data_IF_376970012116
#
_entry.id   IF_376970012116
#
_cell.length_a   1.000
_cell.length_b   1.000
_cell.length_c   1.000
_cell.angle_alpha   90.00
_cell.angle_beta   90.00
_cell.angle_gamma   90.00
#
_symmetry.space_group_name_H-M   'P 1'
#
loop_
_entity.id
_entity.type
_entity.pdbx_description
1 polymer ?
#
# COMPACT_ATOMS: atom_id res chain seq x y z
N UNK A 1 -14.91 -22.61 18.91
CA UNK A 1 -14.21 -21.65 19.50
C UNK A 1 -13.20 -20.80 18.20
N UNK A 2 -13.73 -19.72 17.67
CA UNK A 2 -13.37 -19.21 16.75
C UNK A 2 -11.60 -18.84 17.16
N UNK A 3 -10.90 -19.68 16.03
CA UNK A 3 -9.33 -18.75 15.84
C UNK A 3 -9.53 -17.53 15.95
N UNK A 4 -9.25 -16.81 16.64
CA UNK A 4 -8.79 -15.40 16.31
C UNK A 4 -7.33 -15.01 16.08
N UNK A 5 -7.58 -14.52 14.19
CA UNK A 5 -6.27 -13.95 13.87
C UNK A 5 -4.89 -13.26 14.80
N UNK A 6 -4.05 -13.25 14.65
CA UNK A 6 -2.48 -13.12 15.17
C UNK A 6 -2.64 -11.61 15.48
N UNK A 7 -3.22 -11.17 13.95
CA UNK A 7 -3.80 -9.91 13.55
C UNK A 7 -4.05 -9.06 14.91
N UNK A 8 -5.50 -9.72 15.15
CA UNK A 8 -6.48 -9.22 16.01
C UNK A 8 -5.82 -9.16 17.92
N UNK A 9 -5.40 -10.17 17.71
CA UNK A 9 -4.56 -10.26 18.87
C UNK A 9 -3.43 -9.29 18.84
N UNK A 10 -2.65 -8.88 18.60
CA UNK A 10 -2.03 -8.06 17.96
C UNK A 10 -2.73 -6.32 18.75
N UNK A 11 -3.26 -6.43 18.01
CA UNK A 11 -4.14 -5.40 18.22
C UNK A 11 -4.85 -4.92 19.50
N UNK A 12 -5.50 -5.70 19.94
CA UNK A 12 -6.03 -6.20 21.89
C UNK A 12 -4.59 -6.11 22.51
N UNK A 13 -3.42 -6.71 22.19
CA UNK A 13 -2.51 -6.24 23.37
C UNK A 13 -1.74 -4.95 23.19
N UNK A 14 -1.71 -3.97 22.08
CA UNK A 14 -1.18 -2.94 21.84
C UNK A 14 -2.37 -1.51 22.45
N UNK A 15 -3.94 -2.12 22.57
CA UNK A 15 -4.76 -1.29 23.06
C UNK A 15 -4.55 -1.70 24.66
N UNK A 16 -4.03 -2.56 25.38
CA UNK A 16 -4.11 -2.54 26.58
C UNK A 16 -2.85 -1.92 27.39
N UNK A 17 -1.33 -2.48 26.20
CA UNK A 17 -0.01 -1.63 26.86
C UNK A 17 0.42 -0.89 25.37
N UNK A 18 0.32 0.65 25.49
CA UNK A 18 0.68 1.13 24.60
C UNK A 18 2.21 1.12 24.73
N UNK A 19 3.33 0.85 22.94
CA UNK A 19 4.67 1.08 23.19
C UNK A 19 4.76 0.24 23.59
N UNK A 20 4.85 -1.36 23.00
CA UNK A 20 5.62 -2.77 22.98
C UNK A 20 6.13 -2.80 21.82
N UNK A 21 7.45 -3.14 21.81
CA UNK A 21 8.66 -3.47 21.20
C UNK A 21 7.93 -4.73 20.18
N UNK A 22 8.75 -5.21 19.20
CA UNK A 22 8.31 -6.70 18.01
C UNK A 22 8.71 -7.11 18.65
N UNK A 23 9.87 -7.31 19.76
CA UNK A 23 9.96 -8.06 20.87
C UNK A 23 8.88 -8.62 21.64
N UNK A 24 8.59 -7.72 22.51
CA UNK A 24 7.43 -7.81 23.37
C UNK A 24 6.02 -8.77 22.29
N UNK A 25 5.73 -8.32 21.85
CA UNK A 25 4.39 -8.30 20.42
C UNK A 25 4.62 -9.95 20.31
N UNK A 26 5.93 -10.60 20.05
CA UNK A 26 6.22 -11.75 19.72
C UNK A 26 6.27 -12.84 21.26
N UNK A 27 6.74 -12.29 21.46
CA UNK A 27 6.41 -13.56 23.26
C UNK A 27 4.78 -13.63 23.85
N UNK A 28 4.40 -12.46 23.72
CA UNK A 28 2.91 -12.35 24.20
C UNK A 28 2.29 -13.03 22.71
N UNK A 29 2.45 -13.15 21.75
CA UNK A 29 1.82 -14.02 20.78
C UNK A 29 2.29 -15.25 20.59
N UNK A 30 3.19 -15.55 21.17
CA UNK A 30 3.77 -16.72 21.39
C UNK A 30 4.28 -17.17 19.44
N UNK A 31 4.44 -16.19 18.93
CA UNK A 31 5.19 -16.53 17.31
C UNK A 31 6.45 -15.66 17.57
N UNK A 32 7.50 -15.96 16.37
CA UNK A 32 8.59 -15.59 16.02
C UNK A 32 8.59 -14.26 15.78
N UNK A 33 9.81 -13.62 16.31
CA UNK A 33 10.47 -12.19 15.95
C UNK A 33 9.81 -11.86 14.62
N UNK A 34 10.51 -12.41 13.70
CA UNK A 34 10.14 -12.12 12.14
C UNK A 34 8.34 -12.20 12.04
N UNK A 35 7.71 -12.78 12.22
CA UNK A 35 6.63 -13.19 12.25
C UNK A 35 5.39 -11.95 12.75
N UNK A 36 6.17 -11.70 14.35
CA UNK A 36 5.46 -10.78 14.79
C UNK A 36 5.65 -9.05 14.22
N UNK A 37 6.95 -9.13 13.73
CA UNK A 37 7.35 -8.30 12.53
C UNK A 37 6.27 -7.28 11.58
N UNK A 38 6.18 -9.04 10.97
CA UNK A 38 5.12 -8.82 9.75
C UNK A 38 4.02 -8.16 9.63
N UNK A 39 3.63 -8.98 10.83
CA UNK A 39 1.81 -8.39 11.59
C UNK A 39 1.97 -7.33 11.59
N UNK A 40 3.10 -6.74 12.77
CA UNK A 40 3.17 -5.02 12.74
C UNK A 40 3.09 -4.12 11.97
N UNK A 41 3.86 -4.44 10.57
CA UNK A 41 4.21 -4.28 9.61
C UNK A 41 2.91 -4.09 8.75
N UNK A 42 2.53 -4.83 8.40
CA UNK A 42 1.14 -5.13 8.20
C UNK A 42 -0.09 -3.76 8.51
N UNK A 43 -0.37 -3.98 9.55
CA UNK A 43 -1.11 -3.20 10.35
C UNK A 43 -0.99 -1.90 10.20
N UNK A 44 1.02 -1.13 10.36
CA UNK A 44 1.50 0.05 10.09
C UNK A 44 1.16 0.34 8.46
N UNK A 45 1.06 -0.43 7.55
CA UNK A 45 0.65 -0.25 6.21
C UNK A 45 -0.97 -0.09 6.37
N UNK A 46 -1.56 -0.44 7.10
CA UNK A 46 -2.99 -0.73 6.65
C UNK A 46 -3.33 0.62 7.68
N UNK A 47 -2.49 1.67 8.51
CA UNK A 47 -3.07 2.42 9.34
C UNK A 47 -3.75 2.48 10.48
N UNK A 48 -3.56 1.02 10.97
CA UNK A 48 -4.23 0.57 12.57
C UNK A 48 -2.87 0.49 13.73
N UNK A 49 -1.96 0.74 13.29
CA UNK A 49 -0.85 0.85 14.28
C UNK A 49 0.03 2.10 14.03
N UNK A 50 0.87 2.80 14.82
CA UNK A 50 1.59 3.63 14.49
C UNK A 50 2.90 3.63 15.51
N UNK A 51 4.40 4.06 14.81
CA UNK A 51 5.21 3.67 15.99
C UNK A 51 5.68 5.12 16.79
N UNK A 52 5.36 4.56 17.60
CA UNK A 52 5.67 5.58 19.16
C UNK A 52 6.99 5.19 20.30
N UNK A 53 7.66 5.99 19.68
CA UNK A 53 9.36 5.93 20.76
C UNK A 53 9.86 4.43 19.88
N UNK A 54 9.99 3.88 21.53
CA UNK A 54 10.53 2.52 20.97
C UNK A 54 10.04 1.25 20.49
N UNK A 55 8.44 1.29 20.39
CA UNK A 55 7.48 0.41 20.28
C UNK A 55 6.34 1.08 18.89
N UNK A 56 5.62 0.17 19.66
CA UNK A 56 3.61 0.32 18.81
C UNK A 56 3.32 0.78 19.51
N UNK A 57 1.85 1.86 18.99
CA UNK A 57 1.08 2.16 19.80
C UNK A 57 -0.75 2.05 18.11
N UNK A 58 -1.39 1.81 18.66
CA UNK A 58 -2.75 1.94 18.07
C UNK A 58 -3.56 3.09 17.80
N UNK A 59 -3.73 3.27 16.68
CA UNK A 59 -4.43 4.28 15.95
C UNK A 59 -5.97 4.53 16.42
N UNK A 60 -6.32 5.34 16.72
CA UNK A 60 -7.87 5.48 16.13
C UNK A 60 -8.92 4.23 15.06
N UNK A 61 -7.89 4.34 14.43
CA UNK A 61 -9.01 3.59 12.95
C UNK A 61 -8.53 2.12 13.67
N UNK A 62 -7.35 1.91 14.28
CA UNK A 62 -7.09 0.36 14.43
C UNK A 62 -7.91 0.05 15.95
N UNK A 63 -8.82 1.55 16.93
CA UNK A 63 -9.47 1.16 17.93
C UNK A 63 -10.72 0.44 17.33
N UNK A 64 -11.01 1.31 16.15
CA UNK A 64 -12.45 1.31 15.03
C UNK A 64 -12.40 -0.52 15.07
N UNK A 65 -11.51 -1.09 14.28
CA UNK A 65 -11.24 -2.80 14.07
C UNK A 65 -11.50 -2.86 15.02
N UNK A 66 -11.09 -2.82 16.05
CA UNK A 66 -11.43 -3.91 17.44
C UNK A 66 -12.71 -3.80 17.75
N UNK A 67 -13.50 -2.59 17.72
CA UNK A 67 -14.65 -2.28 18.07
C UNK A 67 -15.76 -2.98 17.25
N UNK A 68 -15.28 -2.84 15.77
CA UNK A 68 -16.45 -3.61 14.99
C UNK A 68 -15.73 -5.20 14.87
N UNK A 69 -15.32 -6.07 15.34
CA UNK A 69 -14.70 -7.45 15.68
C UNK A 69 -15.53 -7.63 17.18
N UNK A 70 -15.46 -6.62 18.37
CA UNK A 70 -15.99 -7.24 19.31
C UNK A 70 -17.25 -6.97 18.72
N UNK A 71 -17.89 -6.30 18.34
CA UNK A 71 -19.47 -6.09 18.49
C UNK A 71 -19.69 -7.22 17.13
N UNK A 72 -19.14 -7.54 16.09
CA UNK A 72 -19.17 -9.22 15.82
C UNK A 72 -19.20 -10.15 16.49
N UNK A 73 -19.71 -10.18 17.82
CA UNK A 73 -20.01 -11.61 18.88
C UNK A 73 -21.67 -11.02 18.95
N UNK A 74 -22.13 -10.08 18.20
CA UNK A 74 -24.06 -10.33 17.99
C UNK A 74 -24.07 -9.64 16.78
N UNK A 75 -24.87 -10.56 15.98
CA UNK A 75 -25.23 -10.04 14.86
C UNK A 75 -26.43 -8.65 15.13
N UNK A 76 -26.17 -7.57 14.82
CA UNK A 76 -26.92 -6.60 14.07
C UNK A 76 -26.59 -6.00 12.50
N UNK A 77 -26.80 -6.73 11.40
CA UNK A 77 -27.26 -6.08 10.30
C UNK A 77 -28.20 -4.94 10.62
N UNK A 78 -28.20 -3.97 10.75
CA UNK A 78 -29.10 -2.75 10.59
C UNK A 78 -28.75 -1.42 10.52
N UNK A 79 -28.15 -1.11 9.65
CA UNK A 79 -28.53 0.38 9.19
C UNK A 79 -28.98 0.68 7.73
N UNK A 80 -29.74 0.75 7.24
CA UNK A 80 -30.17 0.96 5.81
C UNK A 80 -30.73 -0.58 5.78
N UNK A 81 -32.06 0.02 6.17
CA UNK A 81 -33.72 -0.07 6.19
C UNK A 81 -34.64 0.19 7.02
N UNK A 82 -34.89 1.37 6.71
CA UNK A 82 -36.04 2.17 8.08
C UNK A 82 -37.43 1.49 7.05
N UNK A 83 -38.20 1.18 7.78
CA UNK A 83 -39.68 0.92 7.29
C UNK A 83 -40.47 -0.34 7.55
N UNK A 84 -41.35 0.08 8.59
CA UNK A 84 -42.76 -1.17 8.64
C UNK A 84 -42.33 -2.48 9.99
N UNK A 85 -43.15 -2.16 10.84
CA UNK A 85 -44.10 -2.73 11.20
C UNK A 85 -43.37 -4.60 11.97
N UNK A 86 -44.45 -4.71 13.56
CA UNK A 86 -44.68 -5.82 13.58
C UNK A 86 -44.34 -6.32 14.78
N UNK A 87 -45.10 -6.44 16.11
CA UNK A 87 -45.41 -6.52 17.55
C UNK A 87 -45.66 -8.22 17.36
N UNK A 88 -45.27 -8.51 18.69
CA UNK A 88 -45.69 -9.89 19.56
C UNK A 88 -44.81 -10.94 19.80
N UNK A 89 -44.55 -11.33 20.72
CA UNK A 89 -44.67 -12.45 21.78
C UNK A 89 -43.89 -13.35 21.71
N UNK A 90 -43.23 -14.62 22.82
CA UNK A 90 -43.74 -14.36 24.40
C UNK A 90 -42.77 -15.84 24.80
N UNK A 91 -42.69 -15.69 26.09
CA UNK A 91 -41.49 -16.93 27.16
C UNK A 91 -40.71 -17.85 26.32
N UNK A 92 -39.90 -18.46 27.63
CA UNK A 92 -40.27 -18.12 29.17
C UNK A 92 -39.19 -19.36 29.20
N UNK A 93 -38.47 -19.24 30.28
CA UNK A 93 -37.76 -20.79 31.22
C UNK A 93 -37.63 -21.47 30.63
N UNK A 94 -37.51 -22.75 31.67
CA UNK A 94 -36.00 -22.17 32.50
C UNK A 94 -35.61 -23.94 33.26
N UNK A 95 -34.56 -23.87 33.46
CA UNK A 95 -33.47 -25.07 34.41
C UNK A 95 -33.80 -26.42 33.26
N UNK A 96 -32.71 -27.44 33.63
CA UNK A 96 -31.81 -27.75 34.86
C UNK A 96 -31.42 -29.27 34.41
N UNK A 97 -29.80 -29.39 34.63
CA UNK A 97 -29.20 -30.72 35.49
C UNK A 97 -29.76 -32.10 34.50
N UNK A 98 -28.43 -32.80 34.06
CA UNK A 98 -27.74 -33.79 34.69
C UNK A 98 -27.07 -33.96 34.04
N UNK A 99 -25.35 -34.31 33.77
CA UNK A 99 -24.39 -35.35 33.60
C UNK A 99 -24.50 -36.47 34.97
N UNK A 100 -24.39 -37.89 33.86
CA UNK A 100 -22.89 -38.25 34.10
C UNK A 100 -22.79 -39.50 33.05
N UNK A 101 -22.27 -39.75 31.98
CA UNK A 101 -21.38 -40.78 31.68
C UNK A 101 -20.02 -40.74 30.80
N UNK A 102 -18.86 -40.96 30.95
CA UNK A 102 -17.59 -41.16 30.67
C UNK A 102 -18.15 -42.33 29.29
N UNK A 103 -17.51 -42.09 28.21
CA UNK A 103 -17.06 -42.79 27.70
C UNK A 103 -15.91 -42.26 26.59
N UNK A 104 -14.74 -42.54 26.81
CA UNK A 104 -13.03 -42.34 25.88
C UNK A 104 -13.25 -42.27 24.60
N UNK A 105 -13.68 -41.69 23.40
CA UNK A 105 -13.59 -41.70 22.06
C UNK A 105 -11.91 -42.41 21.78
N UNK A 106 -11.61 -43.47 21.23
CA UNK A 106 -10.84 -44.00 20.10
C UNK A 106 -10.82 -43.61 19.28
N UNK A 107 -9.99 -43.32 18.28
CA UNK A 107 -10.29 -42.85 17.12
C UNK A 107 -10.90 -42.83 15.58
N UNK A 108 -11.73 -42.20 15.83
CA UNK A 108 -12.80 -42.65 14.38
C UNK A 108 -12.20 -41.71 13.46
N UNK A 109 -11.60 -42.44 12.49
CA UNK A 109 -11.19 -41.45 11.09
C UNK A 109 -11.97 -40.61 10.66
N UNK A 110 -12.05 -39.40 10.13
CA UNK A 110 -12.85 -38.86 9.61
C UNK A 110 -13.99 -39.42 8.53
N UNK A 111 -15.11 -39.38 8.81
CA UNK A 111 -16.19 -40.08 8.04
C UNK A 111 -15.68 -39.53 6.19
N UNK A 112 -16.18 -40.87 5.71
CA UNK A 112 -16.18 -40.14 3.84
C UNK A 112 -17.09 -39.19 3.42
N UNK A 113 -18.02 -38.38 4.40
CA UNK A 113 -19.12 -38.16 4.17
C UNK A 113 -18.39 -36.45 4.64
N UNK A 114 -17.79 -36.40 5.77
CA UNK A 114 -17.16 -35.28 6.08
C UNK A 114 -16.13 -34.83 5.11
N UNK A 115 -15.08 -35.42 4.44
CA UNK A 115 -14.02 -35.31 4.01
C UNK A 115 -14.72 -34.66 2.33
N UNK A 116 -15.66 -35.60 1.94
CA UNK A 116 -16.72 -35.36 0.77
C UNK A 116 -16.74 -33.88 0.82
N UNK A 117 -18.08 -33.35 1.76
CA UNK A 117 -17.83 -31.68 2.24
C UNK A 117 -17.16 -31.16 2.12
N UNK A 118 -15.86 -31.55 2.56
CA UNK A 118 -14.39 -30.40 2.88
C UNK A 118 -13.88 -30.26 1.45
N UNK A 119 -14.07 -31.42 0.62
CA UNK A 119 -13.34 -30.96 -0.72
C UNK A 119 -14.45 -30.10 -1.43
N UNK A 120 -15.71 -30.52 -1.56
CA UNK A 120 -16.89 -29.59 -2.34
C UNK A 120 -16.63 -28.28 -1.61
N UNK A 121 -16.66 -28.14 0.02
CA UNK A 121 -16.50 -26.24 0.23
C UNK A 121 -15.03 -25.78 -0.36
N UNK A 122 -14.00 -26.85 -0.80
CA UNK A 122 -12.97 -26.51 -0.97
C UNK A 122 -13.00 -25.97 -2.55
N UNK A 123 -13.80 -26.71 -3.52
CA UNK A 123 -13.82 -26.53 -4.80
C UNK A 123 -14.55 -25.63 -4.94
N UNK A 124 -15.09 -24.98 -4.25
CA UNK A 124 -16.07 -23.71 -4.27
C UNK A 124 -15.36 -22.50 -4.32
N UNK A 125 -14.36 -23.11 -3.07
CA UNK A 125 -13.77 -21.59 -3.28
C UNK A 125 -13.00 -21.22 -4.06
N UNK A 126 -12.22 -22.49 -4.37
CA UNK A 126 -11.23 -22.30 -5.59
C UNK A 126 -12.04 -21.39 -6.87
N UNK A 127 -13.07 -21.82 -7.27
CA UNK A 127 -13.83 -21.88 -8.04
C UNK A 127 -14.01 -19.58 -8.08
N UNK A 128 -14.26 -19.48 -6.62
CA UNK A 128 -14.53 -18.50 -5.99
C UNK A 128 -13.27 -17.56 -6.62
N UNK A 129 -11.94 -18.52 -5.86
CA UNK A 129 -10.86 -17.64 -5.79
C UNK A 129 -10.47 -17.29 -7.82
N UNK A 130 -10.39 -18.46 -8.69
CA UNK A 130 -10.46 -17.93 -10.08
C UNK A 130 -11.23 -16.93 -10.63
N UNK A 131 -12.61 -16.97 -10.55
CA UNK A 131 -12.93 -15.34 -10.86
C UNK A 131 -12.81 -14.55 -10.51
N UNK A 132 -12.28 -14.62 -9.02
CA UNK A 132 -11.85 -13.00 -8.59
C UNK A 132 -10.49 -12.69 -9.03
N UNK A 133 -9.68 -13.77 -9.58
CA UNK A 133 -8.39 -13.35 -10.46
C UNK A 133 -8.16 -13.27 -11.52
N UNK A 134 -10.06 -13.36 -12.24
CA UNK A 134 -9.78 -13.27 -13.79
C UNK A 134 -10.61 -12.02 -13.56
N UNK A 135 -10.92 -11.16 -12.69
CA UNK A 135 -11.71 -9.43 -12.67
C UNK A 135 -10.21 -9.18 -12.11
N UNK A 136 -9.26 -9.22 -11.40
CA UNK A 136 -8.64 -8.40 -11.05
C UNK A 136 -7.54 -8.35 -12.83
N UNK A 137 -7.56 -9.41 -13.03
CA UNK A 137 -6.80 -9.84 -14.26
C UNK A 137 -7.40 -8.75 -15.69
N UNK A 138 -8.72 -8.81 -15.36
CA UNK A 138 -9.58 -7.68 -16.59
C UNK A 138 -9.46 -6.12 -16.38
N UNK A 139 -9.11 -6.02 -15.08
CA UNK A 139 -9.07 -4.68 -14.10
C UNK A 139 -7.90 -4.20 -14.63
N UNK A 140 -6.85 -5.24 -14.43
CA UNK A 140 -5.07 -4.82 -14.78
C UNK A 140 -5.17 -4.44 -16.29
N UNK A 141 -5.63 -5.66 -17.00
CA UNK A 141 -5.48 -5.35 -18.72
C UNK A 141 -6.59 -3.69 -18.92
N UNK A 142 -7.83 -3.27 -18.18
CA UNK A 142 -7.86 -2.44 -18.61
C UNK A 142 -7.53 -1.19 -17.65
N UNK A 143 -6.65 -0.95 -16.59
CA UNK A 143 -5.13 -0.26 -16.52
C UNK A 143 -4.16 -0.10 -17.19
N UNK A 144 -4.02 -0.79 -17.60
CA UNK A 144 -2.58 -0.87 -18.69
C UNK A 144 -2.61 -0.26 -19.81
N UNK A 145 -4.52 -0.45 -20.47
CA UNK A 145 -4.92 0.25 -21.54
C UNK A 145 -5.44 1.60 -21.37
N UNK A 146 -5.43 2.10 -20.43
CA UNK A 146 -5.56 3.43 -20.01
C UNK A 146 -3.87 3.98 -19.41
N UNK A 147 -3.45 3.51 -19.15
CA UNK A 147 -2.07 3.91 -19.08
C UNK A 147 -1.20 4.32 -20.33
N UNK A 148 -1.24 3.07 -21.24
CA UNK A 148 -0.93 3.15 -22.58
C UNK A 148 -1.73 4.13 -23.44
N UNK A 149 -2.96 4.58 -23.21
CA UNK A 149 -3.98 6.03 -23.63
C UNK A 149 -3.21 6.98 -23.59
N UNK A 150 -3.38 7.08 -21.58
CA UNK A 150 -2.97 8.45 -20.94
C UNK A 150 -1.26 8.88 -21.77
N UNK A 151 -0.08 7.45 -21.92
CA UNK A 151 1.18 7.69 -22.41
C UNK A 151 0.99 8.11 -24.16
N UNK A 152 0.17 7.55 -24.41
CA UNK A 152 -0.47 7.90 -25.80
C UNK A 152 -0.65 9.32 -26.23
N UNK A 153 -2.09 9.73 -25.33
CA UNK A 153 -1.89 11.22 -25.00
C UNK A 153 -1.38 12.68 -24.60
N UNK A 154 -0.78 11.84 -23.67
CA UNK A 154 0.89 12.86 -23.07
C UNK A 154 1.73 12.94 -24.55
N UNK A 155 2.12 11.60 -25.12
CA UNK A 155 2.79 11.53 -26.55
C UNK A 155 2.48 12.23 -27.74
N UNK A 156 1.21 12.58 -27.88
CA UNK A 156 0.23 13.41 -28.71
C UNK A 156 0.40 14.88 -28.61
N UNK A 157 0.21 15.29 -27.28
CA UNK A 157 0.58 16.75 -26.87
C UNK A 157 2.00 17.03 -26.74
N UNK A 158 2.47 16.18 -26.59
CA UNK A 158 4.47 16.48 -26.92
C UNK A 158 4.94 17.00 -28.54
N UNK A 159 4.10 16.67 -29.04
CA UNK A 159 3.99 17.55 -30.34
C UNK A 159 3.32 19.04 -30.53
N UNK A 160 2.69 19.44 -29.78
CA UNK A 160 1.53 20.53 -29.49
C UNK A 160 2.40 21.75 -28.30
N UNK A 161 2.97 22.29 -28.37
CA UNK A 161 3.21 23.68 -27.42
C UNK A 161 1.93 24.16 -26.57
N UNK A 162 1.25 23.44 -25.16
CA UNK A 162 0.98 24.06 -24.74
C UNK A 162 1.74 24.03 -22.88
N UNK A 163 2.62 24.83 -23.22
CA UNK A 163 3.69 24.42 -22.07
C UNK A 163 3.23 24.91 -20.60
N UNK A 164 3.30 24.30 -19.36
CA UNK A 164 3.28 24.60 -18.76
C UNK A 164 3.78 25.77 -17.70
N UNK A 165 3.40 26.83 -18.24
CA UNK A 165 4.13 28.38 -18.11
C UNK A 165 5.03 28.07 -17.77
N UNK A 166 5.97 26.98 -18.52
CA UNK A 166 7.38 27.15 -18.23
C UNK A 166 8.28 27.40 -18.58
N UNK A 167 8.38 28.93 -19.24
CA UNK A 167 9.30 29.58 -20.13
C UNK A 167 11.14 28.83 -20.53
N UNK A 168 11.27 28.07 -19.60
CA UNK A 168 12.36 27.20 -19.32
C UNK A 168 12.30 25.59 -18.67
N UNK A 169 12.73 24.84 -19.44
CA UNK A 169 12.62 23.24 -19.19
C UNK A 169 12.99 22.97 -17.73
N UNK A 170 14.22 23.74 -17.29
CA UNK A 170 15.09 23.65 -15.88
C UNK A 170 14.82 24.93 -15.37
N UNK A 171 14.57 25.02 -14.18
CA UNK A 171 14.55 25.94 -13.29
C UNK A 171 14.90 25.63 -11.51
N UNK A 172 15.05 26.56 -10.84
CA UNK A 172 15.32 26.45 -9.46
C UNK A 172 14.12 26.17 -8.33
N UNK A 173 14.05 25.61 -7.58
CA UNK A 173 12.55 25.46 -6.78
C UNK A 173 12.10 26.95 -5.70
N UNK A 174 13.16 27.72 -6.07
CA UNK A 174 12.09 29.44 -5.53
C UNK A 174 11.84 30.02 -6.72
N UNK A 175 12.16 29.73 -7.99
CA UNK A 175 11.69 30.21 -9.51
C UNK A 175 10.49 29.56 -9.77
N UNK A 176 10.57 28.16 -9.48
CA UNK A 176 9.22 27.64 -9.54
C UNK A 176 8.50 27.68 -8.58
N UNK A 177 8.55 28.60 -7.47
CA UNK A 177 7.70 28.63 -6.20
C UNK A 177 7.00 30.21 -6.76
N UNK A 178 7.74 31.10 -7.12
CA UNK A 178 7.18 31.99 -8.11
C UNK A 178 6.12 32.31 -8.90
N UNK A 179 6.63 31.08 -9.66
CA UNK A 179 6.23 31.33 -11.10
C UNK A 179 4.54 30.32 -10.64
N UNK A 180 4.67 28.73 -10.55
CA UNK A 180 3.58 27.94 -10.29
C UNK A 180 2.90 28.71 -8.75
N UNK A 181 3.65 28.92 -8.09
CA UNK A 181 2.79 29.09 -6.38
C UNK A 181 2.05 27.55 -6.31
N UNK A 182 0.88 27.32 -5.62
CA UNK A 182 0.35 26.23 -5.20
C UNK A 182 0.25 25.33 -6.46
N UNK A 183 0.79 25.13 -7.58
CA UNK A 183 0.43 23.96 -8.66
C UNK A 183 1.86 23.98 -8.92
N UNK A 184 2.62 23.80 -7.75
CA UNK A 184 4.19 23.19 -8.20
C UNK A 184 3.99 22.13 -7.61
N UNK A 185 3.62 22.10 -6.52
CA UNK A 185 3.23 20.97 -5.34
C UNK A 185 2.26 19.73 -6.10
N UNK A 186 1.39 20.32 -6.80
CA UNK A 186 0.17 19.95 -7.56
C UNK A 186 1.25 18.73 -8.87
N UNK A 187 1.91 19.34 -9.36
CA UNK A 187 2.97 19.04 -11.03
C UNK A 187 4.27 17.92 -10.60
N UNK A 188 4.44 18.10 -8.91
CA UNK A 188 5.45 17.67 -8.67
C UNK A 188 5.08 16.11 -8.29
N UNK A 189 3.46 15.67 -7.61
CA UNK A 189 2.49 14.93 -7.67
C UNK A 189 2.23 14.05 -8.69
N UNK A 190 2.04 14.94 -9.70
CA UNK A 190 1.35 14.21 -10.61
C UNK A 190 2.14 13.53 -11.95
N UNK A 191 3.58 14.03 -11.30
CA UNK A 191 4.81 13.51 -12.00
C UNK A 191 5.17 14.29 -13.52
N UNK A 192 4.64 15.26 -13.57
CA UNK A 192 4.49 16.78 -14.36
C UNK A 192 6.27 17.26 -14.23
N UNK A 193 6.20 17.30 -13.11
CA UNK A 193 7.93 18.27 -12.80
C UNK A 193 8.91 17.21 -11.79
N UNK A 194 10.10 17.12 -12.06
CA UNK A 194 10.87 16.02 -10.98
C UNK A 194 11.42 17.01 -10.39
N UNK A 195 11.71 16.92 -8.99
CA UNK A 195 12.94 17.47 -8.65
C UNK A 195 14.47 16.78 -8.35
N UNK A 196 15.43 17.73 -8.76
CA UNK A 196 16.67 17.37 -8.80
C UNK A 196 17.21 18.54 -7.76
N UNK A 197 17.91 17.57 -6.87
CA UNK A 197 18.26 18.41 -5.65
C UNK A 197 17.49 19.81 -4.89
N UNK A 198 18.32 21.01 -5.66
CA UNK A 198 17.80 22.57 -5.31
C UNK A 198 17.05 22.68 -7.00
N UNK A 199 16.86 21.90 -8.07
CA UNK A 199 16.29 21.83 -9.12
C UNK A 199 15.12 21.57 -9.59
N UNK A 200 13.93 22.14 -9.98
CA UNK A 200 13.03 21.40 -10.87
C UNK A 200 12.52 21.62 -12.19
N UNK A 201 12.22 20.45 -12.92
CA UNK A 201 12.80 19.85 -14.29
C UNK A 201 11.47 19.46 -14.82
N UNK A 202 11.27 19.66 -15.86
CA UNK A 202 9.94 19.13 -16.83
C UNK A 202 10.19 17.95 -16.95
N UNK A 203 9.48 16.67 -16.76
CA UNK A 203 9.12 15.43 -16.92
C UNK A 203 9.62 15.36 -18.27
N UNK A 204 9.32 15.72 -19.03
CA UNK A 204 9.84 15.25 -20.34
C UNK A 204 11.01 15.46 -20.89
N UNK A 205 11.38 16.87 -20.22
CA UNK A 205 12.62 17.09 -21.04
C UNK A 205 13.85 16.26 -19.54
N UNK A 206 13.31 16.20 -18.74
CA UNK A 206 14.16 15.17 -17.71
C UNK A 206 13.98 13.79 -18.47
N UNK A 207 13.49 13.14 -19.14
CA UNK A 207 13.52 12.07 -19.66
C UNK A 207 14.00 12.37 -21.23
N UNK A 208 14.61 12.84 -21.54
CA UNK A 208 14.87 13.13 -22.88
C UNK A 208 16.48 13.14 -22.43
N UNK A 209 16.29 13.66 -21.57
CA UNK A 209 18.06 14.24 -20.88
C UNK A 209 18.25 12.99 -20.79
N UNK A 210 17.85 12.11 -19.83
CA UNK A 210 18.19 10.49 -19.56
C UNK A 210 18.50 9.70 -20.80
N UNK A 211 17.98 9.65 -21.86
CA UNK A 211 18.46 8.94 -22.97
C UNK A 211 19.99 8.83 -23.64
N UNK A 212 20.48 10.24 -23.41
CA UNK A 212 22.00 10.86 -23.86
C UNK A 212 22.68 10.37 -23.02
N UNK A 213 22.16 9.68 -21.77
CA UNK A 213 23.21 9.28 -21.08
C UNK A 213 23.79 7.82 -21.68
N UNK A 214 25.40 7.12 -21.56
CA UNK A 214 26.43 7.63 -21.34
C UNK A 214 26.39 9.29 -22.15
N UNK A 215 27.30 9.91 -21.37
CA UNK A 215 27.29 11.34 -22.37
C UNK A 215 29.18 11.51 -21.68
N UNK A 216 29.93 11.74 -23.09
CA UNK A 216 31.41 11.89 -22.92
C UNK A 216 31.43 12.72 -22.43
N UNK A 217 32.67 13.21 -21.50
CA UNK A 217 33.50 14.30 -21.34
C UNK A 217 33.54 15.66 -22.03
N UNK A 218 34.16 15.18 -23.38
CA UNK A 218 34.32 16.29 -24.01
C UNK A 218 32.90 17.07 -24.62
N UNK A 219 31.75 15.74 -24.95
CA UNK A 219 30.68 16.08 -25.42
C UNK A 219 29.91 17.17 -24.58
N UNK A 220 30.14 17.41 -23.10
CA UNK A 220 29.39 18.45 -22.24
C UNK A 220 29.18 19.89 -22.85
N UNK A 221 30.14 20.51 -23.35
CA UNK A 221 31.13 21.14 -23.79
C UNK A 221 29.77 22.01 -25.15
N UNK A 222 28.79 20.72 -25.85
CA UNK A 222 27.80 20.66 -26.69
C UNK A 222 26.35 21.14 -25.86
N UNK A 223 26.05 20.13 -24.49
CA UNK A 223 24.87 20.67 -24.09
C UNK A 223 24.55 21.56 -23.78
N UNK A 224 23.20 22.42 -23.86
CA UNK A 224 22.26 23.49 -23.90
C UNK A 224 23.05 24.17 -22.67
N UNK A 225 22.57 25.29 -22.17
CA UNK A 225 22.60 25.80 -20.83
C UNK A 225 21.85 24.96 -20.03
N UNK A 226 20.54 24.52 -19.84
CA UNK A 226 19.71 23.92 -19.19
C UNK A 226 19.96 22.33 -18.54
N UNK A 227 20.32 21.60 -19.53
CA UNK A 227 21.22 20.75 -19.77
C UNK A 227 22.34 20.42 -19.23
N UNK A 228 23.02 21.53 -19.16
CA UNK A 228 24.41 21.76 -18.40
C UNK A 228 24.24 21.91 -16.64
N UNK A 229 23.38 22.79 -16.82
CA UNK A 229 22.40 23.12 -15.05
C UNK A 229 21.93 21.77 -14.50
N UNK A 230 21.40 21.10 -15.36
CA UNK A 230 20.78 19.47 -14.58
C UNK A 230 21.85 18.75 -14.53
N UNK A 231 22.83 18.64 -15.66
CA UNK A 231 24.21 17.92 -15.28
C UNK A 231 24.92 17.91 -13.94
N UNK A 232 24.80 19.05 -13.91
CA UNK A 232 26.42 19.97 -13.02
C UNK A 232 25.13 19.75 -11.44
N UNK A 233 24.00 19.90 -11.62
CA UNK A 233 23.28 19.21 -10.35
C UNK A 233 22.82 17.86 -10.26
N UNK A 234 22.66 17.17 -11.08
CA UNK A 234 22.65 15.42 -11.22
C UNK A 234 23.90 14.94 -10.67
N UNK A 235 25.09 15.41 -10.89
CA UNK A 235 26.37 15.36 -10.32
C UNK A 235 26.71 15.67 -8.59
N UNK A 236 26.35 16.87 -8.49
CA UNK A 236 26.06 17.05 -6.68
C UNK A 236 25.14 16.29 -6.31
N UNK A 237 24.20 15.86 -6.34
CA UNK A 237 23.11 14.69 -6.05
C UNK A 237 23.63 13.19 -5.99
N UNK A 238 24.84 12.93 -6.67
CA UNK A 238 25.47 11.58 -6.79
C UNK A 238 24.43 10.70 -7.62
N UNK A 239 23.56 11.55 -8.28
CA UNK A 239 22.97 10.64 -9.56
C UNK A 239 23.43 10.27 -10.88
N UNK A 240 24.75 11.32 -10.93
CA UNK A 240 25.37 10.69 -12.18
C UNK A 240 27.03 10.74 -12.05
N UNK A 241 27.66 10.05 -11.96
CA UNK A 241 29.57 9.72 -11.73
C UNK A 241 30.14 9.83 -13.27
N UNK A 242 31.71 10.67 -12.69
CA UNK A 242 32.45 10.78 -14.07
C UNK A 242 33.14 9.49 -14.04
N UNK A 243 32.31 8.19 -14.71
CA UNK A 243 33.26 7.04 -15.13
C UNK A 243 35.06 7.15 -16.04
N UNK A 244 35.98 6.64 -15.05
CA UNK A 244 37.14 6.88 -15.72
C UNK A 244 37.57 8.19 -16.53
N UNK A 245 37.13 9.30 -16.08
CA UNK A 245 37.01 11.10 -16.13
C UNK A 245 36.85 11.18 -17.86
N UNK A 246 36.49 10.34 -18.20
CA UNK A 246 35.66 10.01 -20.00
C UNK A 246 34.17 10.17 -20.17
N UNK A 247 33.51 9.48 -19.32
CA UNK A 247 32.27 9.85 -19.54
C UNK A 247 31.15 10.01 -18.52
N UNK A 248 30.21 10.58 -18.38
CA UNK A 248 29.38 10.48 -17.62
C UNK A 248 27.68 9.55 -17.03
N UNK A 249 27.72 8.86 -16.48
CA UNK A 249 26.90 7.64 -16.52
C UNK A 249 25.61 8.00 -15.55
N UNK A 250 24.97 7.03 -15.22
CA UNK A 250 23.62 7.33 -14.16
C UNK A 250 23.85 6.46 -13.53
N UNK A 251 23.72 6.88 -11.95
CA UNK A 251 24.00 5.50 -11.07
C UNK A 251 22.56 4.96 -10.65
N UNK A 252 22.69 3.58 -10.91
CA UNK A 252 21.25 3.09 -10.68
C UNK A 252 21.94 2.83 -8.92
N UNK A 253 20.44 3.58 -8.43
CA UNK A 253 20.26 3.38 -7.51
C UNK A 253 19.19 2.00 -7.58
N UNK A 254 20.05 0.77 -6.56
CA UNK A 254 18.97 -0.26 -7.03
C UNK A 254 17.79 -0.21 -5.41
#
# INVERSE_FOLDING_TARGET
>A
MQARSYTLKALELLNSAPSLSVRDVAEALGVDVARAKEILERLRYGGYVEKAGHGYAITEKGRALLADHAEQGSPTLTSFIQGKQGSTEAGGGKTGTDTPRQTPPQPVGEAPDALAKRVEELSNRLRELESRLRDIESRLASLEGFVRDAARRSGAEARGGEGLGMETPVMSIAEAQSRLGTLLEKYLVEGRLIRVGSLVVDSAFYGEFKKRFPIKAGDVGRLSPAERMLLEEMRREMMVILYAGREYRLVDTG
#
